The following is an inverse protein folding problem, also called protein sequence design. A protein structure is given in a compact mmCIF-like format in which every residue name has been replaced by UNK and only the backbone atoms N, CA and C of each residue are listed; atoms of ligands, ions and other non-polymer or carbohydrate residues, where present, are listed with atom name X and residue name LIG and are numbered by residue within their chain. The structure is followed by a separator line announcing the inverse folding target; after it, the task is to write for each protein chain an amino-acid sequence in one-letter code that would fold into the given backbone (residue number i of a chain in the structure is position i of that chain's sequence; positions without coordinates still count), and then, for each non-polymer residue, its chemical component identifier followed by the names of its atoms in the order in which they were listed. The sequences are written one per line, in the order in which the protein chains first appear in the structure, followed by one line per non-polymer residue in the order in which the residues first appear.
data_IF_556597764191
#
_entry.id   IF_556597764191
#
_cell.length_a   1.000
_cell.length_b   1.000
_cell.length_c   1.000
_cell.angle_alpha   90.00
_cell.angle_beta   90.00
_cell.angle_gamma   90.00
#
_symmetry.space_group_name_H-M   'P 1'
#
loop_
_entity.id
_entity.type
_entity.pdbx_description
1 polymer ?
#
# COMPACT_ATOMS: atom_id res chain seq x y z
N UNK A 1 -38.04 8.42 48.11
CA UNK A 1 -38.35 7.31 46.86
C UNK A 1 -37.55 8.70 46.28
N UNK A 2 -36.36 8.14 46.32
CA UNK A 2 -35.05 8.51 44.84
C UNK A 2 -35.61 7.68 43.65
N UNK A 3 -35.61 8.84 42.86
CA UNK A 3 -36.45 8.59 40.86
C UNK A 3 -34.98 8.82 40.43
N UNK A 4 -34.43 7.55 40.37
CA UNK A 4 -33.35 7.68 39.44
C UNK A 4 -33.50 7.90 37.72
N UNK A 5 -32.96 9.33 37.03
CA UNK A 5 -33.26 9.46 35.96
C UNK A 5 -32.30 8.61 34.64
N UNK A 6 -33.24 7.78 33.98
CA UNK A 6 -32.63 7.18 32.27
C UNK A 6 -32.15 8.33 31.66
N UNK A 7 -31.08 8.44 31.03
CA UNK A 7 -30.22 9.07 30.48
C UNK A 7 -30.18 8.12 29.28
N UNK A 8 -30.45 8.77 27.86
CA UNK A 8 -30.61 8.40 26.34
C UNK A 8 -28.93 8.29 26.42
N UNK A 9 -28.39 7.20 26.75
CA UNK A 9 -27.09 7.13 25.74
C UNK A 9 -27.29 6.56 24.30
N UNK A 10 -26.65 7.62 23.35
CA UNK A 10 -26.49 7.31 21.97
C UNK A 10 -25.39 6.46 21.56
N UNK A 11 -25.76 4.76 21.39
CA UNK A 11 -24.80 4.05 20.84
C UNK A 11 -24.79 4.53 19.21
N UNK A 12 -23.16 4.21 18.62
CA UNK A 12 -22.74 4.83 17.92
C UNK A 12 -22.44 3.29 17.31
N UNK A 13 -22.33 2.68 16.08
CA UNK A 13 -21.59 1.38 15.83
C UNK A 13 -20.51 2.26 14.91
N UNK A 14 -19.35 0.89 15.40
CA UNK A 14 -17.68 1.07 14.81
C UNK A 14 -17.53 -0.02 14.64
N UNK A 15 -18.24 -1.16 14.13
CA UNK A 15 -18.16 -2.68 13.43
C UNK A 15 -18.01 -2.41 12.16
N UNK A 16 -16.86 -3.16 11.20
CA UNK A 16 -16.51 -2.85 9.59
C UNK A 16 -17.67 -2.95 9.12
N UNK A 17 -18.80 -3.83 9.34
CA UNK A 17 -19.73 -3.95 8.23
C UNK A 17 -20.42 -2.86 8.07
N UNK A 18 -20.50 -2.10 9.43
CA UNK A 18 -21.25 -1.02 9.29
C UNK A 18 -20.31 0.52 8.87
N UNK A 19 -19.27 0.54 8.98
CA UNK A 19 -18.19 1.38 8.57
C UNK A 19 -18.52 1.63 7.13
N UNK A 20 -18.42 0.49 6.79
CA UNK A 20 -17.98 0.12 5.11
C UNK A 20 -19.07 -0.25 4.21
N UNK A 21 -19.90 0.71 4.18
CA UNK A 21 -21.32 0.27 3.63
C UNK A 21 -22.65 0.08 4.28
N UNK A 22 -22.44 0.72 5.86
CA UNK A 22 -23.98 0.35 6.85
C UNK A 22 -24.15 -0.76 6.16
N UNK A 23 -23.79 -1.65 6.12
CA UNK A 23 -24.49 -3.25 6.09
C UNK A 23 -24.69 -3.11 4.56
N UNK A 24 -24.58 -2.52 3.39
CA UNK A 24 -25.13 -2.69 2.50
C UNK A 24 -24.12 -3.62 1.37
N UNK A 25 -22.78 -3.30 2.24
CA UNK A 25 -21.72 -3.56 1.01
C UNK A 25 -21.23 -4.89 0.90
N UNK A 26 -21.48 -5.68 0.02
CA UNK A 26 -21.42 -7.38 -0.23
C UNK A 26 -20.18 -7.34 -0.24
N UNK A 27 -18.80 -6.57 -1.26
CA UNK A 27 -18.01 -7.19 -1.27
C UNK A 27 -16.98 -7.01 0.19
N UNK A 28 -17.36 -5.95 1.57
CA UNK A 28 -16.79 -5.84 2.17
C UNK A 28 -16.59 -7.37 3.21
N UNK A 29 -17.39 -8.36 3.13
CA UNK A 29 -17.92 -9.42 3.81
C UNK A 29 -15.83 -10.42 3.19
N UNK A 30 -15.65 -10.29 1.78
CA UNK A 30 -14.79 -11.44 1.24
C UNK A 30 -13.47 -10.45 1.55
N UNK A 31 -13.97 -8.63 1.49
CA UNK A 31 -12.27 -8.07 1.78
C UNK A 31 -11.63 -8.29 2.90
N UNK A 32 -12.84 -8.26 3.91
CA UNK A 32 -12.66 -8.50 5.26
C UNK A 32 -12.20 -9.91 5.33
N UNK A 33 -11.62 -10.72 4.62
CA UNK A 33 -10.96 -11.91 4.95
C UNK A 33 -9.98 -11.85 4.42
N UNK A 34 -9.70 -10.84 3.37
CA UNK A 34 -8.05 -11.13 2.60
C UNK A 34 -6.93 -10.37 3.87
N UNK A 35 -5.74 -11.10 3.47
CA UNK A 35 -4.36 -10.68 4.17
C UNK A 35 -3.35 -10.37 2.84
N UNK A 36 -3.30 -8.75 3.41
CA UNK A 36 -1.98 -8.48 2.27
C UNK A 36 -0.63 -8.41 2.76
N UNK A 37 0.58 -8.84 2.39
CA UNK A 37 1.73 -8.17 3.12
C UNK A 37 2.48 -7.15 1.74
N UNK A 38 2.83 -6.23 2.54
CA UNK A 38 3.48 -4.96 2.35
C UNK A 38 5.42 -4.74 2.49
N UNK A 39 5.94 -4.61 1.34
CA UNK A 39 7.31 -4.79 1.51
C UNK A 39 7.58 -3.42 0.91
N UNK A 40 8.19 -2.81 2.03
CA UNK A 40 8.57 -1.18 1.66
C UNK A 40 7.27 -1.00 2.33
N UNK A 41 7.31 0.07 3.40
CA UNK A 41 6.12 0.93 3.99
C UNK A 41 6.73 2.44 4.27
N UNK A 42 7.35 3.04 3.51
CA UNK A 42 7.80 4.71 3.01
C UNK A 42 6.49 4.95 2.39
N UNK A 43 6.07 6.21 1.75
CA UNK A 43 5.36 7.04 1.50
C UNK A 43 3.97 6.39 0.71
N UNK A 44 4.52 5.54 -0.18
CA UNK A 44 3.61 4.50 -1.04
C UNK A 44 3.21 3.74 -0.42
N UNK A 45 4.31 2.72 0.29
CA UNK A 45 3.35 1.81 0.60
C UNK A 45 2.92 1.84 1.62
N UNK A 46 2.99 2.75 2.68
CA UNK A 46 2.17 2.66 4.10
C UNK A 46 0.82 3.70 3.40
N UNK A 47 0.76 4.48 2.16
CA UNK A 47 -0.48 4.94 1.83
C UNK A 47 -1.35 4.00 0.94
N UNK A 48 -0.87 3.35 0.08
CA UNK A 48 -1.64 1.86 -0.39
C UNK A 48 -2.06 1.33 0.98
N UNK A 49 -1.45 0.64 1.85
CA UNK A 49 -1.89 -0.08 2.72
C UNK A 49 -2.81 0.50 3.72
N UNK A 50 -2.80 2.24 3.96
CA UNK A 50 -3.91 3.12 4.69
C UNK A 50 -5.39 2.93 3.25
N UNK A 51 -5.02 3.03 2.20
CA UNK A 51 -6.29 2.84 1.56
C UNK A 51 -6.89 2.09 1.41
N UNK A 52 -6.32 0.60 1.13
CA UNK A 52 -7.06 -0.46 1.50
C UNK A 52 -7.20 -1.15 2.62
N UNK A 53 -7.02 -0.31 3.53
CA UNK A 53 -7.68 -0.18 4.77
C UNK A 53 -8.96 0.43 5.01
N UNK A 54 -9.15 1.40 4.57
CA UNK A 54 -9.94 2.39 4.70
C UNK A 54 -11.47 1.59 3.56
N UNK A 55 -11.14 0.90 2.48
CA UNK A 55 -11.65 0.13 1.33
C UNK A 55 -11.95 -1.24 2.57
N UNK A 56 -11.55 -1.43 3.49
CA UNK A 56 -12.40 -2.68 4.11
C UNK A 56 -11.12 -3.99 4.16
N UNK A 57 -9.80 -3.88 3.95
CA UNK A 57 -9.21 -4.69 3.96
C UNK A 57 -8.87 -5.23 5.60
N UNK A 58 -8.99 -6.97 5.66
CA UNK A 58 -9.33 -7.60 7.20
C UNK A 58 -8.02 -7.39 7.69
N UNK A 59 -6.57 -7.82 7.07
CA UNK A 59 -5.54 -8.24 7.88
C UNK A 59 -4.11 -7.80 6.81
N UNK A 60 -3.23 -7.36 7.77
CA UNK A 60 -1.89 -7.11 7.05
C UNK A 60 -0.46 -7.88 7.92
N UNK A 61 0.30 -7.84 7.12
CA UNK A 61 2.06 -8.06 7.55
C UNK A 61 2.61 -7.07 6.57
N UNK A 62 2.90 -5.77 7.73
CA UNK A 62 3.84 -4.58 7.35
C UNK A 62 5.50 -4.66 7.37
N UNK A 63 6.38 -4.77 6.45
CA UNK A 63 7.61 -4.94 6.24
C UNK A 63 8.59 -3.69 6.06
N UNK A 64 9.45 -3.21 7.02
CA UNK A 64 10.24 -2.30 6.66
C UNK A 64 11.43 -1.95 7.44
N UNK A 65 12.61 -1.80 7.13
CA UNK A 65 13.65 -1.84 8.32
C UNK A 65 14.04 -0.80 8.76
N UNK A 66 13.41 0.63 7.83
CA UNK A 66 13.50 1.88 8.28
C UNK A 66 13.10 2.81 9.49
N UNK A 67 13.57 3.73 10.14
CA UNK A 67 12.75 5.08 11.26
C UNK A 67 12.32 6.05 10.13
N UNK A 68 11.46 6.23 10.81
CA UNK A 68 10.92 7.57 9.98
C UNK A 68 11.56 8.80 10.44
N UNK A 69 12.09 9.31 9.55
CA UNK A 69 12.95 10.71 9.60
C UNK A 69 11.42 11.93 9.71
N UNK A 70 12.47 13.22 9.32
CA UNK A 70 11.54 14.17 9.64
C UNK A 70 10.73 15.02 8.07
N UNK A 71 12.56 14.45 7.37
CA UNK A 71 12.28 14.57 5.79
C UNK A 71 11.04 13.63 4.79
N UNK A 72 10.52 12.76 5.55
CA UNK A 72 9.64 11.53 5.49
C UNK A 72 8.37 12.27 5.41
N UNK A 73 7.85 13.32 6.50
CA UNK A 73 6.40 13.42 7.08
C UNK A 73 6.02 14.60 6.16
N UNK A 74 6.21 14.78 5.03
CA UNK A 74 5.71 15.22 3.77
C UNK A 74 5.13 14.96 2.77
N UNK A 75 4.93 13.46 2.77
CA UNK A 75 4.96 12.36 1.90
C UNK A 75 4.25 11.54 2.65
N UNK A 76 4.69 11.16 3.65
CA UNK A 76 4.53 9.71 4.36
C UNK A 76 3.09 9.86 5.29
N UNK A 77 2.06 9.11 5.68
CA UNK A 77 1.22 8.70 5.82
C UNK A 77 1.03 9.19 7.37
N UNK A 78 2.39 8.76 7.64
CA UNK A 78 2.72 8.51 9.11
C UNK A 78 3.43 10.33 9.67
N UNK A 79 2.66 10.98 10.43
CA UNK A 79 3.18 12.29 10.58
C UNK A 79 4.33 12.65 11.67
N UNK A 80 4.69 13.87 12.06
CA UNK A 80 6.00 14.18 13.05
C UNK A 80 6.00 13.13 14.43
N UNK A 81 4.47 13.12 14.83
CA UNK A 81 4.69 11.94 16.49
C UNK A 81 5.16 10.65 16.21
N UNK A 82 5.01 10.10 14.95
CA UNK A 82 6.10 8.88 14.83
C UNK A 82 7.79 9.12 14.30
N UNK A 83 8.00 10.21 14.09
CA UNK A 83 9.11 10.45 13.79
C UNK A 83 10.52 9.66 14.50
N UNK A 84 11.41 8.87 14.43
CA UNK A 84 12.48 8.27 15.20
C UNK A 84 11.75 6.71 15.60
N UNK A 85 10.30 6.30 14.54
CA UNK A 85 10.03 4.82 15.08
C UNK A 85 9.89 3.94 13.53
N UNK A 86 10.42 3.15 13.60
CA UNK A 86 10.18 2.02 12.34
C UNK A 86 8.66 2.06 11.99
N UNK A 87 9.04 2.14 10.55
CA UNK A 87 7.86 2.83 9.61
C UNK A 87 6.98 1.67 9.02
N UNK A 88 7.31 0.40 9.49
CA UNK A 88 6.13 -0.92 9.41
C UNK A 88 5.38 -0.73 10.64
N UNK A 89 6.58 -0.78 12.26
CA UNK A 89 5.69 -0.88 13.34
C UNK A 89 4.72 0.38 13.37
N UNK A 90 4.87 1.62 12.90
CA UNK A 90 4.22 2.77 13.07
C UNK A 90 3.11 2.61 12.47
N UNK A 91 3.17 2.31 10.81
CA UNK A 91 2.06 2.23 10.28
C UNK A 91 0.82 0.91 10.74
N UNK A 92 1.47 -0.29 11.58
CA UNK A 92 0.47 -0.99 12.34
C UNK A 92 -0.08 -0.87 13.15
N UNK A 93 0.86 -0.24 13.82
CA UNK A 93 -0.19 0.60 14.79
C UNK A 93 -0.95 1.72 14.43
N UNK A 94 -1.11 2.84 13.66
CA UNK A 94 -1.75 3.42 12.88
C UNK A 94 -2.97 2.86 12.34
N UNK A 95 -3.13 2.01 11.67
CA UNK A 95 -3.59 1.18 10.56
C UNK A 95 -4.95 0.30 11.87
N UNK A 96 -4.16 0.02 12.81
CA UNK A 96 -5.46 -0.79 13.88
C UNK A 96 -6.13 0.48 15.27
N UNK A 97 -5.69 1.93 15.22
CA UNK A 97 -6.10 2.74 15.84
C UNK A 97 -7.30 3.64 15.22
N UNK A 98 -6.74 3.88 13.70
CA UNK A 98 -7.61 4.46 13.01
C UNK A 98 -8.85 3.31 12.25
N UNK A 99 -9.15 1.93 12.12
CA UNK A 99 -9.46 0.80 11.95
C UNK A 99 -9.84 -0.05 12.08
N UNK A 100 -11.20 0.09 13.47
CA UNK A 100 -11.70 -1.21 14.52
C UNK A 100 -11.53 -2.45 13.13
N UNK A 101 -12.12 -2.76 12.32
CA UNK A 101 -12.10 -3.90 11.26
C UNK A 101 -11.28 -4.44 10.84
N UNK A 102 -9.92 -3.97 10.79
CA UNK A 102 -8.70 -4.32 11.13
C UNK A 102 -8.31 -5.64 12.12
N UNK A 103 -8.37 -7.02 11.60
CA UNK A 103 -8.42 -8.23 12.62
C UNK A 103 -6.75 -7.98 13.08
N UNK A 104 -5.97 -8.11 12.21
CA UNK A 104 -4.27 -8.34 12.56
C UNK A 104 -3.52 -7.15 11.80
N UNK A 105 -2.69 -6.59 12.04
CA UNK A 105 -1.78 -5.80 11.19
C UNK A 105 0.03 -5.98 12.27
N UNK A 106 0.09 -7.16 11.46
CA UNK A 106 1.97 -7.41 11.92
C UNK A 106 3.07 -6.35 11.27
N UNK A 107 3.87 -6.26 12.25
CA UNK A 107 4.96 -5.85 11.01
C UNK A 107 6.41 -6.20 11.57
N UNK A 108 7.11 -6.44 10.79
CA UNK A 108 8.70 -7.06 10.79
C UNK A 108 9.40 -5.50 10.53
N UNK A 109 9.90 -5.24 11.58
CA UNK A 109 11.16 -3.84 11.48
C UNK A 109 12.75 -4.58 11.16
N UNK A 110 12.57 -5.29 9.75
CA UNK A 110 13.25 -5.57 9.14
C UNK A 110 13.51 -5.20 7.53
N UNK A 111 14.56 -5.10 6.91
CA UNK A 111 14.45 -5.54 5.38
C UNK A 111 14.01 -6.62 4.95
N UNK A 112 13.17 -6.92 3.88
CA UNK A 112 13.55 -8.14 3.29
C UNK A 112 13.80 -9.52 3.18
N UNK A 113 15.22 -9.00 2.91
CA UNK A 113 16.37 -9.94 3.13
C UNK A 113 16.61 -10.31 4.17
N UNK A 114 16.40 -9.89 5.19
CA UNK A 114 16.86 -10.37 6.50
C UNK A 114 15.30 -11.00 7.14
N UNK A 115 14.44 -11.01 7.23
CA UNK A 115 13.42 -11.88 7.31
C UNK A 115 13.70 -13.57 7.70
N UNK A 116 13.45 -14.18 8.43
CA UNK A 116 13.44 -15.43 9.14
C UNK A 116 12.58 -16.62 8.43
N UNK A 117 12.88 -17.88 8.07
CA UNK A 117 11.80 -18.60 7.44
C UNK A 117 10.42 -18.66 8.16
N UNK A 118 10.55 -18.64 9.56
CA UNK A 118 8.93 -18.13 9.99
C UNK A 118 8.10 -17.43 9.53
N UNK A 119 8.91 -16.19 9.08
CA UNK A 119 8.35 -14.50 8.97
C UNK A 119 8.06 -14.76 7.34
N UNK A 120 8.44 -15.66 6.39
CA UNK A 120 8.63 -15.81 5.02
C UNK A 120 7.49 -16.38 4.83
N UNK A 121 7.23 -17.81 5.79
CA UNK A 121 6.00 -18.65 5.75
C UNK A 121 4.63 -17.43 6.39
N UNK A 122 4.82 -17.00 7.25
CA UNK A 122 3.51 -15.86 6.93
C UNK A 122 3.43 -14.74 6.36
N UNK A 123 4.09 -14.63 5.34
CA UNK A 123 3.74 -13.97 4.12
C UNK A 123 3.39 -15.05 2.91
N UNK A 124 4.19 -15.93 2.39
CA UNK A 124 2.96 -17.20 1.85
C UNK A 124 1.92 -17.43 2.11
N UNK A 125 1.33 -16.94 3.40
CA UNK A 125 -0.22 -17.45 3.56
C UNK A 125 -1.20 -16.18 3.36
N UNK A 126 -0.16 -14.88 2.49
CA UNK A 126 -1.41 -13.87 1.94
C UNK A 126 -1.62 -14.12 0.93
N UNK A 127 -2.92 -13.25 0.81
CA UNK A 127 -3.26 -13.31 -0.95
C UNK A 127 -2.81 -13.11 -1.71
N UNK A 128 -2.08 -11.25 -1.29
CA UNK A 128 -1.39 -10.40 -2.34
C UNK A 128 0.15 -10.23 -1.97
N UNK A 129 1.05 -9.87 -2.01
CA UNK A 129 2.44 -9.47 -1.92
C UNK A 129 2.63 -7.91 -2.82
N UNK A 130 2.58 -6.88 -1.64
CA UNK A 130 3.06 -5.29 -2.68
C UNK A 130 4.09 -4.90 -2.41
N UNK A 131 5.16 -4.75 -3.59
CA UNK A 131 6.46 -4.19 -2.71
C UNK A 131 5.88 -2.56 -3.50
N UNK A 132 6.38 -1.81 -2.46
CA UNK A 132 6.36 -0.40 -2.93
C UNK A 132 7.40 0.46 -2.75
N UNK A 133 8.77 0.74 -3.34
CA UNK A 133 9.52 1.49 -3.61
C UNK A 133 10.72 1.28 -2.38
N UNK A 134 11.25 -0.70 -3.03
CA UNK A 134 12.22 -0.74 -2.30
C UNK A 134 13.54 -1.05 -3.42
N UNK A 135 14.72 -1.52 -2.72
CA UNK A 135 15.87 -1.29 -3.83
C UNK A 135 15.63 -2.41 -4.81
N UNK A 136 16.53 -2.72 -6.10
CA UNK A 136 16.54 -3.64 -6.40
C UNK A 136 16.69 -4.94 -5.91
N UNK A 137 17.83 -5.35 -5.38
CA UNK A 137 17.98 -6.15 -4.24
C UNK A 137 17.09 -6.94 -3.69
N UNK A 138 15.78 -5.64 -2.64
CA UNK A 138 14.67 -6.39 -2.42
C UNK A 138 13.94 -7.12 -3.53
N UNK A 139 13.76 -6.14 -4.68
CA UNK A 139 12.99 -7.24 -5.52
C UNK A 139 13.28 -8.36 -6.14
N UNK A 140 14.72 -8.83 -6.25
CA UNK A 140 15.33 -9.10 -6.68
C UNK A 140 14.96 -10.88 -5.21
N UNK A 141 15.31 -10.09 -4.72
CA UNK A 141 15.32 -11.18 -3.00
C UNK A 141 13.68 -11.53 -2.99
N UNK A 142 12.70 -10.91 -3.27
CA UNK A 142 11.25 -11.26 -3.12
C UNK A 142 10.83 -12.14 -4.25
N UNK A 143 11.28 -11.59 -5.55
CA UNK A 143 10.74 -12.57 -6.53
C UNK A 143 11.65 -13.71 -6.73
N UNK A 144 12.68 -14.21 -6.15
CA UNK A 144 13.51 -15.08 -5.88
C UNK A 144 12.57 -16.43 -4.75
N UNK A 145 12.45 -15.08 -3.49
CA UNK A 145 11.74 -16.40 -2.56
C UNK A 145 10.10 -16.30 -3.18
N UNK A 146 9.59 -15.78 -3.67
CA UNK A 146 8.31 -15.84 -3.95
C UNK A 146 7.83 -17.16 -5.11
N UNK A 147 8.62 -16.74 -5.75
CA UNK A 147 9.01 -17.38 -7.17
C UNK A 147 9.65 -19.27 -6.66
N UNK A 148 10.23 -19.60 -5.78
CA UNK A 148 10.26 -20.54 -5.15
C UNK A 148 9.15 -21.53 -4.54
N UNK A 149 8.16 -20.63 -4.12
CA UNK A 149 6.45 -20.90 -3.40
C UNK A 149 6.25 -21.93 -4.63
N UNK A 150 5.63 -23.46 -3.86
CA UNK A 150 4.10 -23.91 -4.61
C UNK A 150 3.16 -23.24 -5.01
N UNK A 151 2.76 -22.44 -3.85
CA UNK A 151 1.70 -21.44 -4.48
C UNK A 151 2.03 -20.13 -4.09
N UNK A 152 2.32 -19.36 -5.04
CA UNK A 152 2.66 -18.06 -4.50
C UNK A 152 1.98 -17.02 -4.33
N UNK A 153 2.07 -15.71 -3.55
CA UNK A 153 0.93 -14.97 -3.17
C UNK A 153 0.81 -13.99 -4.56
N UNK A 154 0.37 -13.19 -4.97
CA UNK A 154 0.00 -13.07 -6.41
C UNK A 154 0.97 -11.10 -5.73
N UNK A 155 1.83 -10.95 -6.98
CA UNK A 155 2.57 -9.56 -6.36
C UNK A 155 2.16 -8.86 -7.05
N UNK A 156 2.03 -7.71 -6.37
CA UNK A 156 1.98 -6.37 -7.43
C UNK A 156 2.80 -5.65 -6.92
N UNK A 157 3.77 -4.95 -8.15
CA UNK A 157 4.84 -3.93 -7.97
C UNK A 157 4.10 -2.74 -7.69
N UNK A 158 4.24 -2.06 -7.27
CA UNK A 158 3.75 -0.97 -7.24
C UNK A 158 4.63 0.27 -7.89
N UNK A 159 5.83 -0.12 -7.73
CA UNK A 159 6.64 1.12 -8.57
C UNK A 159 7.82 0.15 -9.27
N UNK A 160 8.26 0.61 -10.40
CA UNK A 160 9.34 0.21 -11.23
C UNK A 160 10.07 1.78 -11.51
N UNK A 161 11.43 1.12 -11.46
CA UNK A 161 12.10 2.70 -11.49
C UNK A 161 12.54 2.42 -13.42
N UNK A 162 12.74 3.69 -13.83
CA UNK A 162 13.21 3.31 -14.90
C UNK A 162 14.70 3.33 -15.41
N UNK A 163 14.96 2.20 -16.16
CA UNK A 163 16.00 1.91 -15.92
C UNK A 163 17.28 1.18 -14.87
N UNK A 164 16.74 0.94 -13.36
CA UNK A 164 16.92 0.69 -12.41
C UNK A 164 18.60 1.14 -12.06
N UNK A 165 18.35 2.79 -12.54
CA UNK A 165 18.87 3.54 -11.96
C UNK A 165 18.56 4.60 -11.05
N UNK A 166 18.90 4.15 -9.87
CA UNK A 166 18.83 4.87 -9.02
C UNK A 166 17.35 6.36 -8.73
N UNK A 167 15.77 6.03 -8.18
CA UNK A 167 15.39 7.06 -7.62
C UNK A 167 15.16 5.79 -5.88
N UNK A 168 15.77 5.39 -5.36
CA UNK A 168 15.78 4.86 -3.85
C UNK A 168 15.86 6.18 -2.80
N UNK A 169 15.30 5.73 -1.59
CA UNK A 169 14.89 6.43 -0.64
C UNK A 169 16.30 7.65 -0.55
N UNK A 170 17.31 7.21 -0.91
CA UNK A 170 19.05 7.58 -0.84
C UNK A 170 19.20 9.03 -1.41
N UNK A 171 19.02 9.82 -2.61
CA UNK A 171 18.61 10.73 -3.68
C UNK A 171 18.29 11.87 -3.22
N UNK A 172 19.14 13.41 -3.64
CA UNK A 172 18.76 14.51 -3.42
C UNK A 172 17.67 15.53 -3.98
N UNK A 173 17.23 14.54 -4.79
CA UNK A 173 16.02 15.47 -5.57
C UNK A 173 14.73 13.97 -5.15
N UNK A 174 14.10 13.76 -4.93
CA UNK A 174 12.72 13.33 -5.54
C UNK A 174 11.53 13.64 -5.64
N UNK A 175 11.38 13.53 -7.04
CA UNK A 175 9.90 14.77 -7.88
C UNK A 175 8.59 14.37 -6.89
N UNK A 176 8.33 13.57 -6.78
CA UNK A 176 7.02 13.08 -6.19
C UNK A 176 6.48 13.53 -4.55
N UNK A 177 5.87 14.80 -4.85
CA UNK A 177 4.98 15.11 -3.73
C UNK A 177 4.03 14.27 -2.71
N UNK A 178 3.61 14.75 -2.42
CA UNK A 178 2.09 13.77 -1.47
C UNK A 178 0.95 13.95 -2.72
N UNK A 179 1.04 14.97 -3.86
CA UNK A 179 -0.10 14.78 -4.94
C UNK A 179 -0.06 13.83 -5.60
N UNK A 180 1.51 13.62 -6.15
CA UNK A 180 1.82 13.09 -7.66
C UNK A 180 1.55 11.83 -7.04
N UNK A 181 2.28 10.80 -6.25
CA UNK A 181 1.94 9.64 -5.10
C UNK A 181 0.64 8.85 -5.31
N UNK A 182 -0.72 9.87 -5.33
CA UNK A 182 -1.98 9.77 -5.11
C UNK A 182 -1.89 8.56 -6.46
N UNK A 183 -1.57 9.42 -7.41
CA UNK A 183 -1.68 8.51 -8.90
C UNK A 183 -1.53 7.28 -8.67
N UNK A 184 -0.03 6.82 -7.94
CA UNK A 184 0.44 5.56 -8.00
C UNK A 184 -0.61 4.46 -6.71
N UNK A 185 -0.66 5.51 -5.71
CA UNK A 185 -1.30 4.64 -4.78
C UNK A 185 -2.65 4.32 -4.77
N UNK A 186 -3.48 4.69 -6.11
CA UNK A 186 -4.55 4.21 -6.62
C UNK A 186 -4.92 3.35 -7.27
N UNK A 187 -3.44 3.03 -8.50
CA UNK A 187 -3.30 2.19 -9.10
C UNK A 187 -3.20 0.82 -8.57
N UNK A 188 -2.12 1.45 -7.71
CA UNK A 188 -1.75 0.01 -7.15
C UNK A 188 -2.64 -1.12 -5.89
N UNK A 189 -3.54 -0.21 -5.08
CA UNK A 189 -4.46 -0.43 -4.35
C UNK A 189 -6.01 -0.95 -5.18
N UNK A 190 -6.04 -0.22 -6.79
CA UNK A 190 -6.78 -0.68 -7.66
C UNK A 190 -6.72 -2.24 -8.10
N UNK A 191 -5.16 -2.05 -8.21
CA UNK A 191 -5.09 -3.56 -8.77
C UNK A 191 -5.05 -4.85 -7.85
N UNK A 192 -4.88 -4.33 -6.54
CA UNK A 192 -5.02 -5.74 -5.31
C UNK A 192 -6.65 -6.04 -5.52
N UNK A 193 -7.17 -4.94 -5.71
CA UNK A 193 -8.55 -5.09 -5.60
C UNK A 193 -9.45 -5.61 -6.77
N UNK A 194 -8.61 -5.81 -7.57
CA UNK A 194 -8.85 -6.53 -8.88
C UNK A 194 -8.77 -7.89 -8.80
N UNK A 195 -7.37 -7.78 -8.23
CA UNK A 195 -7.08 -9.20 -7.82
C UNK A 195 -8.21 -10.35 -7.14
N UNK A 196 -8.69 -9.41 -5.89
CA UNK A 196 -9.47 -10.30 -5.35
C UNK A 196 -10.70 -10.39 -5.85
N UNK A 197 -11.27 -9.62 -6.95
CA UNK A 197 -12.62 -9.87 -7.47
C UNK A 197 -12.37 -10.50 -9.15
N UNK A 198 -11.29 -11.00 -9.22
CA UNK A 198 -11.14 -12.16 -10.15
C UNK A 198 -10.99 -11.50 -11.22
N UNK A 199 -11.29 -9.53 -11.40
CA UNK A 199 -10.54 -8.92 -12.46
C UNK A 199 -9.38 -8.66 -13.50
N UNK A 200 -8.81 -8.91 -12.88
CA UNK A 200 -7.22 -9.43 -12.70
C UNK A 200 -7.01 -10.91 -12.37
N UNK A 201 -6.63 -11.45 -14.07
CA UNK A 201 -6.35 -13.15 -13.89
C UNK A 201 -5.57 -13.58 -14.48
N UNK A 202 -4.50 -12.70 -15.12
CA UNK A 202 -2.93 -13.13 -16.08
C UNK A 202 -2.05 -11.99 -15.80
N UNK A 203 -1.24 -11.74 -15.56
CA UNK A 203 0.08 -10.99 -15.30
C UNK A 203 -0.39 -9.59 -16.13
N UNK A 204 -0.52 -8.31 -16.04
CA UNK A 204 -0.18 -7.31 -16.39
C UNK A 204 0.46 -5.95 -16.04
N UNK A 205 0.09 -5.57 -16.74
CA UNK A 205 0.93 -3.60 -16.22
C UNK A 205 -0.04 -2.28 -16.53
N UNK A 206 -0.38 -1.72 -15.10
CA UNK A 206 -0.99 -0.62 -15.13
C UNK A 206 -0.40 0.58 -14.99
N UNK A 207 -0.20 1.58 -16.42
CA UNK A 207 0.61 2.74 -16.22
C UNK A 207 0.08 4.40 -16.14
N UNK A 208 -0.34 5.03 -15.57
CA UNK A 208 -0.14 5.90 -15.64
C UNK A 208 0.95 7.06 -15.97
N UNK A 209 0.14 8.00 -16.78
CA UNK A 209 0.96 9.18 -17.37
C UNK A 209 0.57 10.48 -16.91
N UNK A 210 1.33 11.05 -16.04
CA UNK A 210 1.28 12.30 -15.75
C UNK A 210 0.86 13.43 -16.96
N UNK A 211 0.85 14.80 -16.34
CA UNK A 211 0.21 16.32 -17.48
C UNK A 211 1.64 16.55 -18.09
N UNK A 212 1.51 16.13 -19.42
CA UNK A 212 2.50 16.82 -20.18
C UNK A 212 2.66 18.11 -20.91
N UNK A 213 1.57 18.90 -20.06
CA UNK A 213 1.56 20.30 -19.89
C UNK A 213 2.13 20.87 -18.73
N UNK A 214 2.30 20.16 -17.92
CA UNK A 214 2.87 20.63 -16.56
C UNK A 214 4.25 20.38 -16.83
N UNK A 215 4.69 18.74 -17.22
CA UNK A 215 6.37 18.78 -17.90
C UNK A 215 6.67 19.98 -18.60
N UNK A 216 5.95 20.34 -19.52
CA UNK A 216 6.06 21.53 -20.53
C UNK A 216 6.44 23.17 -19.48
N UNK A 217 5.71 22.89 -18.46
CA UNK A 217 5.58 24.71 -17.52
C UNK A 217 6.74 24.30 -17.01
N UNK A 218 7.28 23.00 -16.59
CA UNK A 218 8.80 22.98 -15.56
C UNK A 218 10.09 22.78 -16.65
N UNK A 219 10.10 23.61 -17.85
CA UNK A 219 10.62 23.22 -18.78
C UNK A 219 11.11 21.90 -19.47
N UNK A 220 10.30 20.85 -19.35
CA UNK A 220 10.34 19.66 -20.02
C UNK A 220 10.32 19.43 -21.67
N UNK A 221 10.82 18.95 -22.13
CA UNK A 221 10.48 19.42 -23.81
C UNK A 221 9.58 17.61 -24.12
N UNK A 222 8.40 18.24 -24.64
CA UNK A 222 7.38 16.58 -24.49
C UNK A 222 7.93 16.28 -26.47
N UNK A 223 8.27 15.21 -26.58
CA UNK A 223 8.35 14.43 -27.18
C UNK A 223 7.40 14.39 -28.27
N UNK A 224 7.08 14.70 -29.90
CA UNK A 224 5.69 14.53 -30.85
C UNK A 224 5.07 13.21 -30.67
N UNK A 225 5.92 12.01 -30.15
CA UNK A 225 5.11 10.61 -29.66
C UNK A 225 4.69 10.26 -28.66
N UNK A 226 4.72 11.72 -27.36
CA UNK A 226 4.01 11.60 -26.54
C UNK A 226 2.62 12.37 -26.84
N UNK A 227 1.51 11.37 -26.90
CA UNK A 227 0.22 11.80 -27.35
C UNK A 227 -0.49 11.94 -26.23
N UNK A 228 -0.33 10.69 -24.94
CA UNK A 228 -1.16 10.59 -23.72
C UNK A 228 -0.85 11.71 -22.92
N UNK A 229 -2.23 12.17 -22.58
CA UNK A 229 -1.92 12.74 -21.29
C UNK A 229 -3.21 12.80 -20.01
N UNK A 230 -2.84 12.30 -18.73
CA UNK A 230 -3.45 12.43 -17.52
C UNK A 230 -4.45 10.86 -18.00
N UNK A 231 -3.56 10.08 -18.65
CA UNK A 231 -4.08 8.98 -19.12
C UNK A 231 -3.78 7.59 -17.78
N UNK A 232 -4.80 6.67 -17.94
CA UNK A 232 -4.36 5.17 -17.23
C UNK A 232 -4.58 4.14 -18.83
N UNK A 233 -3.39 3.37 -18.80
CA UNK A 233 -3.63 2.54 -19.36
C UNK A 233 -2.88 1.21 -19.38
N UNK A 234 -3.93 -0.33 -19.74
CA UNK A 234 -3.70 -1.44 -19.16
C UNK A 234 -2.84 -2.20 -20.49
N UNK A 235 -1.71 -2.81 -20.07
CA UNK A 235 -0.70 -3.78 -21.21
C UNK A 235 -0.82 -5.38 -20.52
N UNK A 236 -0.52 -5.94 -21.22
CA UNK A 236 -0.84 -7.52 -20.87
C UNK A 236 0.97 -7.41 -20.86
N UNK A 237 1.23 -8.24 -19.99
CA UNK A 237 2.39 -8.69 -18.95
C UNK A 237 3.36 -9.66 -20.59
N UNK A 238 4.26 -9.08 -21.02
CA UNK A 238 4.95 -9.66 -22.31
C UNK A 238 5.29 -11.17 -22.03
#
# INVERSE_FOLDING_TARGET
MLRASAIRCPVSRVDGAWIHGRDQNEQYQSLAQRKIAFIGCGALGAAIARLLAQVGLGACILVDGDDLAGHNTSRHVLGQRFTGKNKAVATAKMLKEDFPHIKSADAFPHRFQALCTADLQKLAECDVVISAGIDIDGDAALDHWRTGLAKPPVHVCAWVEPFAVEAGCGNVFQPHGAVELQATVGLAAGVALDVFTGRVSKSMRRVWQGDADDASRRGGIVLPSFTENKSVTEHPWL
#
